data_IF_866932090849
#
_entry.id   IF_866932090849
#
_cell.length_a   1.000
_cell.length_b   1.000
_cell.length_c   1.000
_cell.angle_alpha   90.00
_cell.angle_beta   90.00
_cell.angle_gamma   90.00
#
_symmetry.space_group_name_H-M   'P 1'
#
loop_
_entity.id
_entity.type
_entity.pdbx_description
1 polymer ?
#
# COMPACT_ATOMS: atom_id res chain seq x y z
N UNK A 1 19.05 24.68 10.94
CA UNK A 1 18.16 24.07 10.02
C UNK A 1 16.78 24.65 10.29
N UNK A 2 16.15 25.17 9.26
CA UNK A 2 14.86 25.97 8.86
C UNK A 2 13.74 25.25 9.25
N UNK A 3 12.88 25.48 10.06
CA UNK A 3 11.37 24.62 9.92
C UNK A 3 10.95 24.21 9.15
N UNK A 4 10.85 25.04 7.96
CA UNK A 4 10.19 24.80 6.81
C UNK A 4 10.83 23.48 5.71
N UNK A 5 11.91 23.85 6.24
CA UNK A 5 12.63 22.53 5.52
C UNK A 5 12.32 20.89 6.11
N UNK A 6 12.35 20.54 7.02
CA UNK A 6 12.26 19.83 8.12
C UNK A 6 10.46 19.69 7.70
N UNK A 7 9.58 20.37 7.66
CA UNK A 7 8.32 20.28 7.59
C UNK A 7 8.04 19.40 6.19
N UNK A 8 8.91 20.23 4.89
CA UNK A 8 8.70 19.64 4.01
C UNK A 8 9.03 18.42 3.86
N UNK A 9 10.10 17.74 4.24
CA UNK A 9 10.32 16.77 4.05
C UNK A 9 9.96 15.59 4.87
N UNK A 10 9.17 15.65 6.02
CA UNK A 10 8.43 14.79 6.86
C UNK A 10 7.25 14.97 5.87
N UNK A 11 6.51 16.28 4.70
CA UNK A 11 5.42 15.54 4.41
C UNK A 11 5.92 14.75 2.98
N UNK A 12 6.91 14.59 2.54
CA UNK A 12 7.47 13.98 1.40
C UNK A 12 7.17 12.56 1.47
N UNK A 13 7.95 12.01 3.12
CA UNK A 13 8.31 10.48 3.76
C UNK A 13 6.70 10.68 3.84
N UNK A 14 5.88 10.97 4.54
CA UNK A 14 4.68 10.64 4.60
C UNK A 14 3.71 10.04 3.57
N UNK A 15 4.14 11.06 2.59
CA UNK A 15 3.22 10.73 1.51
C UNK A 15 3.77 9.42 0.30
N UNK A 16 4.97 9.63 0.36
CA UNK A 16 5.86 8.41 -0.05
C UNK A 16 5.31 6.95 1.12
N UNK A 17 5.19 6.83 2.41
CA UNK A 17 4.94 5.81 3.07
C UNK A 17 3.26 5.41 3.01
N UNK A 18 2.64 6.53 2.63
CA UNK A 18 0.87 6.29 2.42
C UNK A 18 0.82 5.64 0.97
N UNK A 19 1.64 6.13 -0.06
CA UNK A 19 1.52 5.48 -1.21
C UNK A 19 1.93 4.19 -1.11
N UNK A 20 2.91 4.20 -0.83
CA UNK A 20 3.71 2.74 -0.63
C UNK A 20 3.07 1.42 -0.22
N UNK A 21 2.66 2.13 1.22
CA UNK A 21 1.56 1.46 1.99
C UNK A 21 0.42 0.70 1.31
N UNK A 22 -0.36 1.68 0.88
CA UNK A 22 -1.73 1.62 -0.31
C UNK A 22 -1.53 0.88 -1.03
N UNK A 23 -0.06 0.34 -2.01
CA UNK A 23 0.29 -0.31 -3.16
C UNK A 23 0.85 -1.10 -2.38
N UNK A 24 1.52 -1.77 -1.64
CA UNK A 24 1.47 -2.97 -1.03
C UNK A 24 0.25 -3.84 -0.80
N UNK A 25 -0.93 -2.86 -0.23
CA UNK A 25 -2.04 -3.47 0.12
C UNK A 25 -2.99 -4.18 -1.09
N UNK A 26 -3.00 -3.33 -2.31
CA UNK A 26 -3.63 -3.33 -3.97
C UNK A 26 -2.80 -4.79 -4.71
N UNK A 27 -1.17 -4.89 -4.07
CA UNK A 27 -0.80 -5.82 -5.22
C UNK A 27 -0.03 -6.87 -4.26
N UNK A 28 -0.75 -7.07 -2.76
CA UNK A 28 0.02 -7.97 -1.80
C UNK A 28 -0.72 -9.42 -2.39
N UNK A 29 -1.91 -9.63 -3.49
CA UNK A 29 -2.77 -10.57 -3.93
C UNK A 29 -1.98 -11.44 -5.15
N UNK A 30 -1.09 -10.61 -5.67
CA UNK A 30 -0.24 -11.03 -6.88
C UNK A 30 0.88 -11.92 -6.79
N UNK A 31 0.55 -12.79 -6.73
CA UNK A 31 2.11 -13.68 -6.38
C UNK A 31 3.07 -13.49 -7.67
N UNK A 32 4.70 -13.65 -7.78
CA UNK A 32 5.64 -13.58 -8.53
C UNK A 32 6.48 -14.92 -8.03
N UNK A 33 7.23 -15.19 -9.23
CA UNK A 33 8.18 -16.20 -9.24
C UNK A 33 9.75 -15.25 -9.23
N UNK A 34 10.21 -15.33 -8.43
CA UNK A 34 11.54 -14.72 -8.73
C UNK A 34 12.70 -15.78 -8.52
N UNK A 35 13.35 -16.18 -9.39
CA UNK A 35 14.44 -16.85 -9.95
C UNK A 35 15.31 -16.37 -9.29
N UNK A 36 16.43 -17.11 -8.46
CA UNK A 36 17.87 -16.47 -7.79
C UNK A 36 18.79 -17.25 -8.61
N UNK A 37 18.70 -18.38 -10.15
CA UNK A 37 19.71 -19.14 -10.31
C UNK A 37 20.10 -20.38 -9.83
N UNK A 38 19.75 -20.06 -8.32
CA UNK A 38 20.10 -21.64 -7.76
C UNK A 38 18.48 -21.78 -7.17
N UNK A 39 17.78 -21.56 -6.33
CA UNK A 39 16.28 -21.81 -6.08
C UNK A 39 14.89 -20.80 -6.82
N UNK A 40 13.47 -20.88 -7.18
CA UNK A 40 12.65 -20.65 -7.66
C UNK A 40 12.25 -19.92 -6.28
N UNK A 41 11.63 -18.60 -6.05
CA UNK A 41 10.82 -18.32 -4.34
C UNK A 41 9.44 -17.96 -5.38
N UNK A 42 8.26 -18.13 -4.36
CA UNK A 42 6.91 -17.79 -4.50
C UNK A 42 6.72 -16.72 -3.88
N UNK A 43 7.12 -15.44 -4.06
CA UNK A 43 6.78 -14.38 -3.03
C UNK A 43 5.63 -13.52 -3.64
N UNK A 44 5.11 -12.95 -2.87
CA UNK A 44 3.78 -11.65 -3.00
C UNK A 44 4.57 -10.62 -3.74
N UNK A 45 4.06 -10.05 -4.57
CA UNK A 45 4.73 -8.31 -5.36
C UNK A 45 4.83 -7.52 -4.60
N UNK A 46 3.53 -7.74 -3.24
CA UNK A 46 3.63 -6.84 -2.38
C UNK A 46 5.03 -6.62 -1.14
N UNK A 47 6.23 -7.15 -1.46
CA UNK A 47 7.01 -7.29 -0.63
C UNK A 47 7.90 -6.46 -1.75
N UNK A 48 7.73 -6.21 -2.67
CA UNK A 48 8.71 -4.91 -3.34
C UNK A 48 8.23 -3.67 -2.72
N UNK A 49 7.32 -3.20 -2.23
CA UNK A 49 7.21 -1.48 -1.19
C UNK A 49 7.69 -1.87 0.02
N UNK A 50 7.92 -3.14 0.67
CA UNK A 50 7.69 -3.46 2.15
C UNK A 50 9.20 -2.89 2.70
N UNK A 51 10.53 -2.47 1.51
CA UNK A 51 11.61 -2.02 1.79
C UNK A 51 11.39 -0.01 1.93
N UNK A 52 10.94 0.05 1.59
CA UNK A 52 10.35 1.43 1.48
C UNK A 52 9.75 1.94 2.66
N UNK A 53 8.23 1.25 3.13
CA UNK A 53 7.83 2.06 3.76
C UNK A 53 8.87 1.14 5.48
N UNK A 54 9.66 0.69 5.35
CA UNK A 54 10.40 0.15 6.79
C UNK A 54 11.52 1.72 6.62
N UNK A 55 12.46 1.79 5.79
CA UNK A 55 12.94 2.95 5.37
C UNK A 55 12.61 4.23 5.69
N UNK A 56 11.55 4.17 5.50
CA UNK A 56 10.67 5.84 5.80
C UNK A 56 10.22 5.83 6.93
N UNK A 57 10.12 4.54 7.04
CA UNK A 57 9.06 4.65 8.89
C UNK A 57 10.95 5.34 9.98
N UNK A 58 11.51 4.59 9.22
CA UNK A 58 12.51 4.54 10.58
C UNK A 58 13.42 6.24 10.37
N UNK A 59 13.34 6.25 9.12
CA UNK A 59 13.61 8.06 9.40
C UNK A 59 12.57 8.77 9.64
N UNK A 60 11.56 8.76 9.88
CA UNK A 60 10.39 9.41 10.39
C UNK A 60 10.56 9.05 11.82
N UNK A 61 11.31 8.15 12.66
CA UNK A 61 11.43 7.75 14.10
C UNK A 61 12.66 8.05 13.95
N UNK A 62 13.64 8.21 13.62
CA UNK A 62 14.64 8.90 13.94
C UNK A 62 14.95 10.09 13.91
N UNK A 63 14.53 11.41 12.73
CA UNK A 63 14.38 12.56 12.83
C UNK A 63 13.23 13.39 13.37
N UNK A 64 12.23 12.62 13.10
CA UNK A 64 10.92 13.40 13.83
C UNK A 64 10.32 13.05 15.27
N UNK A 65 10.64 12.25 15.70
CA UNK A 65 10.60 10.71 16.82
C UNK A 65 9.09 9.81 16.82
N UNK A 66 9.51 8.79 17.23
CA UNK A 66 8.84 7.99 17.83
C UNK A 66 7.04 7.74 17.10
N UNK A 67 6.42 9.11 18.18
CA UNK A 67 5.27 9.73 18.40
C UNK A 67 4.41 9.77 17.06
N UNK A 68 5.17 10.40 15.94
CA UNK A 68 5.10 11.15 15.05
C UNK A 68 5.24 9.87 13.88
N UNK A 69 6.11 8.40 14.01
CA UNK A 69 5.92 7.84 13.21
C UNK A 69 4.87 6.66 13.57
N UNK A 70 4.21 6.25 14.39
CA UNK A 70 3.14 5.53 14.92
C UNK A 70 1.65 6.95 14.61
N UNK A 71 1.84 7.63 14.10
CA UNK A 71 0.87 8.35 13.80
C UNK A 71 1.02 8.32 11.95
N UNK A 72 2.08 8.14 11.95
CA UNK A 72 2.14 8.01 10.20
C UNK A 72 1.75 7.03 9.66
N UNK A 73 1.53 5.95 10.49
CA UNK A 73 1.43 4.15 10.14
C UNK A 73 -0.19 4.23 10.35
N UNK A 74 -0.52 5.02 11.71
CA UNK A 74 -1.99 5.17 11.79
C UNK A 74 -2.96 5.45 10.45
N UNK A 75 -2.20 6.66 9.98
CA UNK A 75 -2.86 7.03 9.22
C UNK A 75 -2.97 6.67 7.57
N UNK A 76 -1.47 5.92 7.65
CA UNK A 76 -1.44 4.80 6.24
C UNK A 76 -3.05 3.55 6.39
N UNK A 77 -3.16 3.79 7.45
CA UNK A 77 -4.26 2.28 7.79
C UNK A 77 -5.11 2.79 7.38
N UNK A 78 -5.81 3.72 8.00
CA UNK A 78 -7.02 4.48 7.99
C UNK A 78 -6.77 4.62 6.43
N UNK A 79 -6.02 5.22 6.05
CA UNK A 79 -6.00 5.76 4.53
C UNK A 79 -6.41 4.36 3.77
N UNK A 80 -5.71 3.10 3.93
CA UNK A 80 -5.81 1.90 3.47
C UNK A 80 -7.28 1.72 3.48
N UNK A 81 -8.28 1.42 4.46
CA UNK A 81 -9.51 1.28 5.00
C UNK A 81 -10.23 2.09 3.91
N UNK A 82 -10.07 3.49 3.67
CA UNK A 82 -10.66 4.42 3.19
C UNK A 82 -10.93 4.07 1.49
N UNK A 83 -9.52 3.24 1.14
CA UNK A 83 -9.53 3.02 -0.57
C UNK A 83 -10.50 1.34 -0.84
N UNK A 84 -9.96 0.75 0.34
CA UNK A 84 -11.17 -0.16 0.33
C UNK A 84 -12.67 -0.10 0.18
N UNK A 85 -12.77 0.91 0.80
CA UNK A 85 -14.74 1.39 0.95
C UNK A 85 -15.03 1.87 -0.51
N UNK A 86 -13.76 2.39 -1.35
CA UNK A 86 -13.76 3.02 -2.26
C UNK A 86 -13.42 1.99 -4.12
N UNK A 87 -12.82 0.16 -3.64
CA UNK A 87 -13.13 -0.60 -4.27
C UNK A 87 -14.41 -1.25 -4.16
N UNK A 88 -14.47 -1.15 -2.98
CA UNK A 88 -15.90 -2.68 -2.36
C UNK A 88 -17.60 -1.13 -3.20
N UNK A 89 -17.50 -0.01 -3.22
CA UNK A 89 -18.55 0.67 -3.65
C UNK A 89 -18.33 0.43 -5.16
N UNK A 90 -16.90 0.28 -5.88
CA UNK A 90 -17.04 0.47 -7.43
C UNK A 90 -17.55 -1.00 -7.66
N UNK A 91 -17.38 -1.90 -6.84
CA UNK A 91 -17.94 -3.26 -7.19
C UNK A 91 -19.64 -3.35 -7.07
N UNK A 92 -20.20 -2.41 -6.82
CA UNK A 92 -21.63 -2.66 -6.65
C UNK A 92 -22.35 -2.26 -7.76
N UNK A 93 -21.43 -2.04 -8.62
CA UNK A 93 -22.10 -1.36 -10.25
C UNK A 93 -21.56 -2.34 -11.51
N UNK A 94 -22.44 -2.43 -12.24
CA UNK A 94 -22.05 -3.46 -13.14
C UNK A 94 -21.45 -3.15 -14.57
N UNK A 95 -20.46 -3.57 -14.11
CA UNK A 95 -19.65 -3.24 -16.07
C UNK A 95 -20.27 -3.64 -17.30
N UNK A 96 -20.27 -2.19 -18.10
CA UNK A 96 -20.49 -1.85 -19.32
C UNK A 96 -20.11 -2.92 -20.10
N UNK A 97 -20.50 -3.47 -21.33
CA UNK A 97 -20.30 -4.34 -21.90
C UNK A 97 -18.84 -4.41 -23.04
N UNK A 98 -18.81 -3.01 -22.99
CA UNK A 98 -17.29 -2.45 -23.56
C UNK A 98 -16.15 -2.31 -22.38
N UNK A 99 -16.53 -2.21 -21.29
CA UNK A 99 -15.38 -2.65 -20.66
C UNK A 99 -14.20 -3.38 -20.27
N UNK A 100 -13.48 -2.77 -20.27
CA UNK A 100 -11.65 -3.53 -20.45
C UNK A 100 -11.79 -5.09 -19.23
N UNK A 101 -12.41 -4.21 -18.18
CA UNK A 101 -12.54 -4.72 -17.01
C UNK A 101 -14.05 -5.68 -16.59
N UNK A 102 -14.28 -6.64 -16.64
CA UNK A 102 -15.72 -7.20 -16.00
C UNK A 102 -15.64 -7.06 -14.93
N UNK A 103 -16.97 -7.65 -14.21
CA UNK A 103 -17.38 -8.20 -12.49
C UNK A 103 -16.81 -8.65 -12.09
N UNK A 104 -16.53 -10.45 -13.05
CA UNK A 104 -15.72 -10.91 -12.62
C UNK A 104 -14.29 -10.89 -12.30
N UNK A 105 -13.46 -10.12 -13.14
CA UNK A 105 -12.10 -9.86 -13.29
C UNK A 105 -12.66 -8.92 -12.13
N UNK A 106 -13.10 -8.26 -11.67
CA UNK A 106 -12.33 -6.75 -10.78
C UNK A 106 -13.00 -8.07 -9.14
N UNK A 107 -13.92 -8.80 -9.21
CA UNK A 107 -14.36 -9.33 -7.99
C UNK A 107 -12.88 -10.80 -7.81
N UNK A 108 -12.24 -11.08 -8.84
CA UNK A 108 -10.90 -11.75 -8.02
C UNK A 108 -9.53 -10.61 -8.06
N UNK A 109 -9.85 -9.63 -8.47
CA UNK A 109 -8.70 -8.85 -7.84
C UNK A 109 -8.99 -8.59 -6.90
N UNK A 110 -10.11 -7.81 -6.60
CA UNK A 110 -10.32 -7.22 -5.40
C UNK A 110 -10.86 -7.42 -4.10
N UNK A 111 -11.53 -8.81 -4.10
CA UNK A 111 -12.47 -9.40 -2.76
C UNK A 111 -11.88 -10.04 -1.92
N UNK A 112 -10.28 -10.15 -2.45
CA UNK A 112 -9.44 -10.16 -1.53
C UNK A 112 -9.07 -9.34 -0.43
N UNK A 113 -8.84 -7.82 -1.37
CA UNK A 113 -8.29 -6.76 -0.31
C UNK A 113 -8.28 -6.72 0.73
N UNK A 114 -10.03 -6.83 1.45
CA UNK A 114 -9.90 -6.41 3.10
C UNK A 114 -9.44 -7.59 3.21
N UNK A 115 -9.03 -8.76 2.84
CA UNK A 115 -8.32 -9.62 3.83
C UNK A 115 -7.12 -9.23 4.12
N UNK A 116 -6.58 -8.52 3.63
CA UNK A 116 -4.77 -7.98 3.76
C UNK A 116 -4.65 -6.70 4.71
N UNK A 117 -6.08 -6.13 4.94
CA UNK A 117 -6.11 -4.76 5.59
C UNK A 117 -6.50 -5.05 6.87
N UNK A 118 -7.10 -6.14 7.75
CA UNK A 118 -7.48 -7.12 8.66
C UNK A 118 -6.82 -8.34 9.22
N UNK A 119 -5.61 -8.31 8.19
CA UNK A 119 -4.69 -9.56 8.70
C UNK A 119 -3.37 -8.79 9.48
#
# INVERSE_FOLDING_TARGET
>A
MDNSFKENFFNILFSIFIASLITCNLIANKFVTVDLGFKTFVVSAGILAYPITFIVTDLISELYGQKKANKVVFSGFIASIFVLIFLWLGGQFNAISDSVVDNETYDVVFRNAWRIIAA
#
